data_IF_278483541328
#
_entry.id   IF_278483541328
#
_cell.length_a   1.000
_cell.length_b   1.000
_cell.length_c   1.000
_cell.angle_alpha   90.00
_cell.angle_beta   90.00
_cell.angle_gamma   90.00
#
_symmetry.space_group_name_H-M   'P 1'
#
loop_
_entity.id
_entity.type
_entity.pdbx_description
1 polymer ?
#
# COMPACT_ATOMS: atom_id res chain seq x y z
N UNK A 1 -5.55 -14.23 -7.91
CA UNK A 1 -5.31 -13.00 -7.53
C UNK A 1 -6.12 -11.66 -7.19
N UNK A 2 -6.11 -11.66 -6.10
CA UNK A 2 -7.10 -10.24 -5.66
C UNK A 2 -6.48 -9.15 -6.68
N UNK A 3 -7.31 -8.16 -6.83
CA UNK A 3 -7.49 -7.30 -7.90
C UNK A 3 -7.57 -5.90 -6.45
N UNK A 4 -7.16 -5.38 -6.88
CA UNK A 4 -6.52 -3.78 -5.54
C UNK A 4 -6.25 -2.54 -6.27
N UNK A 5 -7.24 -1.37 -5.62
CA UNK A 5 -6.81 -0.30 -6.12
C UNK A 5 -6.28 0.74 -4.81
N UNK A 6 -5.29 1.27 -5.14
CA UNK A 6 -4.57 2.03 -4.36
C UNK A 6 -4.29 4.01 -4.55
N UNK A 7 -4.74 4.33 -3.37
CA UNK A 7 -5.01 5.79 -3.24
C UNK A 7 -3.83 6.71 -3.18
N UNK A 8 -3.23 7.39 -3.49
CA UNK A 8 -2.32 8.47 -2.83
C UNK A 8 -2.51 9.72 -2.04
N UNK A 9 -3.95 10.20 -2.80
CA UNK A 9 -4.47 11.72 -2.78
C UNK A 9 -3.50 12.60 -3.25
N UNK A 10 -2.49 12.69 -4.22
CA UNK A 10 -1.45 13.52 -4.70
C UNK A 10 -2.39 14.74 -5.57
N UNK A 11 -1.87 15.87 -4.59
CA UNK A 11 -2.63 17.02 -5.98
C UNK A 11 -1.54 18.14 -6.27
N UNK A 12 -0.64 17.99 -6.78
CA UNK A 12 0.35 18.92 -6.78
C UNK A 12 -0.14 20.55 -7.41
N UNK A 13 0.41 21.45 -6.92
CA UNK A 13 -0.08 22.56 -6.63
C UNK A 13 0.09 22.83 -8.58
N UNK A 14 -1.30 24.08 -8.87
CA UNK A 14 -1.86 24.19 -10.40
C UNK A 14 -2.47 23.38 -10.67
N UNK A 15 -2.85 21.95 -10.61
CA UNK A 15 -3.82 21.06 -11.12
C UNK A 15 -4.84 21.62 -11.22
N UNK A 16 -5.76 22.95 -10.23
CA UNK A 16 -6.73 23.32 -10.63
C UNK A 16 -7.45 22.29 -9.52
N UNK A 17 -7.17 21.19 -9.10
CA UNK A 17 -8.43 20.31 -8.49
C UNK A 17 -8.34 20.89 -6.95
N UNK A 18 -9.15 21.31 -6.40
CA UNK A 18 -9.06 21.82 -5.01
C UNK A 18 -9.79 20.09 -4.10
N UNK A 19 -8.99 20.16 -2.40
CA UNK A 19 -8.42 18.97 -2.16
C UNK A 19 -9.93 18.26 -1.79
N UNK A 20 -11.11 19.10 -0.92
CA UNK A 20 -12.53 18.73 -1.15
C UNK A 20 -13.27 18.11 -2.27
N UNK A 21 -13.02 18.54 -3.69
CA UNK A 21 -13.43 17.76 -4.87
C UNK A 21 -13.07 16.62 -4.49
N UNK A 22 -11.48 16.19 -5.24
CA UNK A 22 -10.71 15.29 -4.85
C UNK A 22 -11.07 14.12 -4.16
N UNK A 23 -11.27 14.37 -2.76
CA UNK A 23 -11.52 13.54 -1.59
C UNK A 23 -12.67 12.98 -2.25
N UNK A 24 -13.71 13.75 -1.71
CA UNK A 24 -14.86 13.79 -2.46
C UNK A 24 -15.13 12.63 -3.88
N UNK A 25 -14.52 12.92 -4.86
CA UNK A 25 -14.85 12.23 -5.84
C UNK A 25 -13.80 10.90 -5.86
N UNK A 26 -12.86 10.80 -4.88
CA UNK A 26 -12.22 9.68 -4.42
C UNK A 26 -13.22 8.50 -3.89
N UNK A 27 -13.85 9.19 -2.79
CA UNK A 27 -15.13 7.89 -2.47
C UNK A 27 -15.97 7.53 -3.26
N UNK A 28 -16.07 8.42 -4.08
CA UNK A 28 -17.23 8.13 -5.42
C UNK A 28 -16.49 7.07 -5.85
N UNK A 29 -15.67 7.54 -6.32
CA UNK A 29 -14.71 6.42 -7.12
C UNK A 29 -14.50 5.11 -6.87
N UNK A 30 -14.11 4.99 -5.18
CA UNK A 30 -13.90 4.01 -4.47
C UNK A 30 -15.50 3.20 -4.59
N UNK A 31 -16.06 3.43 -4.58
CA UNK A 31 -17.79 2.92 -4.63
C UNK A 31 -18.07 2.42 -5.94
N UNK A 32 -17.35 2.94 -6.98
CA UNK A 32 -17.59 2.19 -8.14
C UNK A 32 -16.48 1.05 -8.26
N UNK A 33 -15.22 1.67 -7.83
CA UNK A 33 -14.27 0.11 -7.78
C UNK A 33 -14.65 -1.16 -6.94
N UNK A 34 -16.17 -1.09 -6.00
CA UNK A 34 -16.48 -2.07 -5.53
C UNK A 34 -17.50 -2.47 -6.01
N UNK A 35 -17.91 -1.80 -6.89
CA UNK A 35 -19.29 -1.99 -7.98
C UNK A 35 -18.27 -2.71 -9.23
N UNK A 36 -17.55 -2.42 -9.40
CA UNK A 36 -17.14 -3.33 -10.85
C UNK A 36 -16.33 -4.51 -10.68
N UNK A 37 -16.36 -4.93 -9.02
CA UNK A 37 -16.01 -5.99 -8.18
C UNK A 37 -13.96 -6.34 -8.02
N UNK A 38 -13.77 -4.72 -7.53
CA UNK A 38 -12.49 -5.06 -7.15
C UNK A 38 -12.27 -5.63 -5.87
N UNK A 39 -11.33 -6.48 -5.66
CA UNK A 39 -11.68 -6.84 -4.33
C UNK A 39 -11.14 -6.09 -2.69
N UNK A 40 -10.14 -5.02 -3.04
CA UNK A 40 -9.23 -4.90 -2.31
C UNK A 40 -8.84 -2.91 -2.52
N UNK A 41 -9.40 -2.13 -1.86
CA UNK A 41 -8.73 -1.05 -1.44
C UNK A 41 -7.87 -0.31 -0.85
N UNK A 42 -6.38 0.16 -0.96
CA UNK A 42 -5.50 0.36 -0.21
C UNK A 42 -5.24 1.93 -0.53
N UNK A 43 -4.54 2.33 0.88
CA UNK A 43 -4.33 4.00 1.29
C UNK A 43 -2.72 4.20 1.51
N UNK A 44 -2.00 4.85 1.08
CA UNK A 44 -1.09 5.05 1.20
C UNK A 44 -0.54 6.61 1.91
N UNK A 45 0.55 6.43 3.16
CA UNK A 45 0.92 7.38 3.27
C UNK A 45 2.22 8.12 3.19
N UNK A 46 2.02 9.42 3.24
CA UNK A 46 3.60 9.73 3.53
C UNK A 46 3.45 11.89 3.65
N UNK A 47 4.19 12.18 4.68
CA UNK A 47 3.78 13.27 5.54
C UNK A 47 4.73 14.64 4.84
N UNK A 48 4.30 16.00 4.66
CA UNK A 48 5.36 16.94 4.52
C UNK A 48 5.35 17.06 2.64
N UNK A 49 4.64 16.51 2.26
CA UNK A 49 4.57 16.44 0.55
C UNK A 49 3.95 17.53 -0.11
N UNK A 50 4.61 18.53 -0.77
CA UNK A 50 4.19 19.73 -1.59
C UNK A 50 3.11 19.55 -2.63
N UNK A 51 2.72 18.24 -2.79
CA UNK A 51 1.33 17.66 -3.43
C UNK A 51 -0.17 17.03 -3.08
N UNK A 52 -0.04 17.32 -1.61
CA UNK A 52 -0.67 17.35 -0.84
C UNK A 52 -0.95 15.61 -0.52
N UNK A 53 0.17 14.90 -0.31
CA UNK A 53 0.21 13.76 -0.43
C UNK A 53 -0.98 12.62 1.12
N UNK A 54 -1.23 11.96 0.79
CA UNK A 54 -2.71 11.11 2.08
C UNK A 54 -1.62 11.15 3.27
N UNK A 55 -1.72 12.09 4.19
CA UNK A 55 -0.85 12.10 5.27
C UNK A 55 -1.88 11.53 6.95
N UNK A 56 -3.19 10.67 6.78
CA UNK A 56 -3.74 9.84 7.83
C UNK A 56 -4.60 9.00 7.38
N UNK A 57 -4.09 7.87 7.07
CA UNK A 57 -4.63 6.36 6.22
C UNK A 57 -5.79 5.86 7.11
N UNK A 58 -5.78 5.65 8.39
CA UNK A 58 -6.31 5.36 9.21
C UNK A 58 -8.12 6.32 9.09
N UNK A 59 -7.65 7.74 9.04
CA UNK A 59 -9.19 8.72 8.81
C UNK A 59 -9.49 8.33 7.60
N UNK A 60 -8.64 8.25 6.61
CA UNK A 60 -9.67 7.91 5.35
C UNK A 60 -10.29 6.77 5.15
N UNK A 61 -9.08 5.70 5.86
CA UNK A 61 -10.31 4.25 5.85
C UNK A 61 -11.23 4.13 6.99
N UNK A 62 -11.75 4.99 7.84
CA UNK A 62 -13.27 4.99 8.42
C UNK A 62 -13.78 5.44 7.37
N UNK A 63 -13.64 6.88 6.45
CA UNK A 63 -14.27 6.97 5.43
C UNK A 63 -14.88 5.90 4.72
N UNK A 64 -13.75 5.55 4.03
CA UNK A 64 -13.96 3.82 3.18
C UNK A 64 -14.66 3.06 3.60
N UNK A 65 -14.74 2.45 5.20
CA UNK A 65 -15.74 1.60 5.58
C UNK A 65 -17.36 2.06 6.02
N UNK A 66 -17.48 3.81 5.83
CA UNK A 66 -18.72 3.94 5.94
C UNK A 66 -19.13 4.16 4.32
N UNK A 67 -18.72 3.79 3.38
CA UNK A 67 -19.41 4.10 2.20
C UNK A 67 -19.02 2.31 1.52
N UNK A 68 -18.63 1.80 1.74
CA UNK A 68 -18.56 0.40 0.89
C UNK A 68 -18.77 -0.57 2.02
N UNK A 69 -18.86 -1.79 1.59
CA UNK A 69 -19.77 -3.32 2.09
C UNK A 69 -19.20 -4.24 1.92
N UNK A 70 -18.47 -4.47 1.00
CA UNK A 70 -17.36 -5.66 0.79
C UNK A 70 -16.21 -5.68 0.29
N UNK A 71 -15.71 -4.86 -0.25
CA UNK A 71 -14.14 -4.05 0.01
C UNK A 71 -13.38 -4.49 0.70
N UNK A 72 -11.87 -5.02 0.66
CA UNK A 72 -11.46 -5.30 1.71
C UNK A 72 -10.22 -3.92 2.15
N UNK A 73 -9.90 -2.95 3.46
CA UNK A 73 -9.43 -1.82 3.66
C UNK A 73 -7.70 -1.98 3.78
N UNK A 74 -7.29 -1.87 3.40
CA UNK A 74 -5.90 -1.94 3.31
C UNK A 74 -5.08 -0.40 3.79
N UNK A 75 -3.68 -0.62 4.46
CA UNK A 75 -2.94 0.46 4.56
C UNK A 75 -2.01 -0.18 3.79
N UNK A 76 -1.06 0.73 2.63
CA UNK A 76 -0.04 0.37 1.84
C UNK A 76 0.63 1.12 1.56
N UNK A 77 1.78 1.81 2.39
CA UNK A 77 1.54 1.44 3.89
C UNK A 77 1.35 2.73 5.09
N UNK A 78 1.05 1.97 6.00
CA UNK A 78 1.00 2.81 7.27
C UNK A 78 2.38 3.27 8.30
N UNK A 79 3.09 4.26 8.10
CA UNK A 79 4.52 4.56 8.53
C UNK A 79 4.88 3.97 10.31
N UNK A 80 4.56 3.33 10.76
CA UNK A 80 4.32 2.89 12.22
C UNK A 80 5.45 3.18 12.97
N UNK A 81 6.49 3.29 12.49
CA UNK A 81 7.75 4.07 13.47
C UNK A 81 7.79 5.31 13.63
N UNK A 82 6.53 6.03 13.05
CA UNK A 82 5.83 7.74 13.25
C UNK A 82 5.03 8.28 13.91
N UNK A 83 4.06 6.73 14.62
CA UNK A 83 3.10 6.54 15.68
C UNK A 83 3.63 5.98 16.48
N UNK A 84 2.55 5.94 17.53
CA UNK A 84 2.31 5.65 18.50
C UNK A 84 1.39 4.44 18.50
N UNK A 85 1.93 3.25 18.86
CA UNK A 85 1.41 1.91 18.17
C UNK A 85 0.27 1.67 19.35
N UNK A 86 0.37 2.16 20.28
CA UNK A 86 -0.93 1.82 21.16
C UNK A 86 -2.06 2.66 20.65
N UNK A 87 -1.89 4.16 19.81
CA UNK A 87 -3.03 4.82 19.05
C UNK A 87 -3.46 4.00 17.38
N UNK A 88 -2.37 3.62 17.55
CA UNK A 88 -2.96 2.73 15.77
C UNK A 88 -3.83 1.81 16.14
N UNK A 89 -3.24 0.74 17.40
CA UNK A 89 -4.25 -0.11 17.85
C UNK A 89 -5.82 -0.02 18.08
N UNK A 90 -6.00 1.55 18.31
CA UNK A 90 -6.90 1.96 19.09
C UNK A 90 -7.42 2.46 17.62
N UNK A 91 -7.34 3.60 16.55
CA UNK A 91 -7.69 3.65 15.42
C UNK A 91 -8.13 2.47 14.56
N UNK A 92 -7.04 1.43 14.39
CA UNK A 92 -7.68 0.25 13.87
C UNK A 92 -8.64 -0.74 14.20
N UNK A 93 -8.39 -1.21 15.28
CA UNK A 93 -9.72 -1.41 15.87
C UNK A 93 -10.85 -0.58 15.53
N UNK A 94 -11.39 0.73 16.02
CA UNK A 94 -12.15 1.53 15.41
C UNK A 94 -12.92 1.28 13.88
N UNK A 95 -11.36 1.11 12.88
CA UNK A 95 -11.58 1.17 11.67
C UNK A 95 -12.04 -0.50 11.03
N UNK A 96 -11.96 -1.16 11.95
CA UNK A 96 -12.35 -2.76 11.63
C UNK A 96 -13.66 -2.85 12.17
N UNK A 97 -14.54 -2.11 13.20
CA UNK A 97 -15.67 -2.22 13.94
C UNK A 97 -16.36 -1.59 12.49
N UNK A 98 -15.78 -0.33 11.94
CA UNK A 98 -16.87 0.32 11.16
C UNK A 98 -17.37 -0.50 9.76
N UNK A 99 -15.90 -1.35 9.81
CA UNK A 99 -16.17 -1.83 8.19
C UNK A 99 -16.72 -3.21 8.59
N UNK A 100 -17.12 -3.95 9.32
CA UNK A 100 -17.60 -5.10 10.12
C UNK A 100 -16.22 -6.22 9.56
N UNK A 101 -15.01 -5.67 10.14
CA UNK A 101 -13.90 -7.01 10.05
C UNK A 101 -13.31 -6.71 8.36
N UNK A 102 -13.20 -6.08 7.72
CA UNK A 102 -12.58 -5.46 6.74
C UNK A 102 -11.31 -5.39 6.37
N UNK A 103 -10.97 -4.77 7.72
CA UNK A 103 -9.23 -4.16 7.87
C UNK A 103 -8.09 -4.75 7.80
N UNK A 104 -7.25 -4.44 6.40
CA UNK A 104 -6.11 -4.86 6.73
C UNK A 104 -4.98 -4.18 6.84
N UNK A 105 -4.15 -4.31 7.93
CA UNK A 105 -3.20 -3.12 8.19
C UNK A 105 -1.99 -3.60 8.17
N UNK A 106 -1.80 -2.79 6.96
CA UNK A 106 0.00 -2.71 5.90
C UNK A 106 0.61 -1.64 6.70
N UNK A 107 1.93 -2.08 7.45
CA UNK A 107 3.01 -1.32 7.84
C UNK A 107 4.19 -1.17 7.20
N UNK A 108 4.84 -0.34 7.42
CA UNK A 108 5.69 0.18 6.70
C UNK A 108 7.06 0.64 7.50
N UNK A 109 8.62 0.54 7.20
CA UNK A 109 9.31 1.14 7.74
C UNK A 109 9.70 3.06 7.49
N UNK A 110 9.14 3.75 6.54
CA UNK A 110 9.47 4.96 6.27
C UNK A 110 11.28 5.22 5.86
N UNK A 111 11.31 6.06 5.21
CA UNK A 111 12.76 5.99 4.73
C UNK A 111 12.91 7.49 4.51
N UNK A 112 11.82 8.25 4.34
CA UNK A 112 11.94 9.89 4.00
C UNK A 112 12.84 10.29 5.54
N UNK A 113 13.83 11.08 5.31
CA UNK A 113 14.31 11.58 6.58
C UNK A 113 13.60 12.97 7.22
N UNK A 114 12.91 13.78 6.24
CA UNK A 114 11.91 14.85 6.64
C UNK A 114 11.40 14.57 7.57
N UNK A 115 10.43 13.16 7.54
CA UNK A 115 9.53 13.19 7.90
C UNK A 115 10.17 12.18 9.46
N UNK A 116 11.04 11.83 9.99
CA UNK A 116 11.23 11.25 11.09
C UNK A 116 11.81 12.72 11.75
N UNK A 117 12.84 13.40 11.27
CA UNK A 117 13.21 14.93 11.89
C UNK A 117 12.05 15.36 12.70
N UNK A 118 11.02 16.03 11.54
CA UNK A 118 9.40 16.60 11.98
C UNK A 118 9.07 15.87 12.82
N UNK A 119 8.78 14.55 12.86
CA UNK A 119 8.27 13.84 13.86
C UNK A 119 9.24 13.10 15.30
N UNK A 120 10.58 13.59 15.01
CA UNK A 120 11.24 13.19 16.05
C UNK A 120 11.96 12.41 16.51
N UNK A 121 11.42 11.49 15.34
CA UNK A 121 12.03 9.97 15.59
C UNK A 121 13.16 9.63 15.17
N UNK A 122 14.39 9.13 15.98
CA UNK A 122 15.59 8.65 15.21
C UNK A 122 15.52 7.70 14.07
N UNK A 123 15.48 7.43 12.79
CA UNK A 123 15.53 6.90 11.72
C UNK A 123 16.07 5.27 12.01
N UNK A 124 17.45 5.43 12.56
CA UNK A 124 17.82 4.20 13.48
C UNK A 124 17.47 3.49 13.97
N UNK A 125 16.47 3.62 14.92
CA UNK A 125 15.61 2.43 15.39
C UNK A 125 14.59 2.19 14.78
N UNK A 126 14.03 2.70 13.60
CA UNK A 126 13.04 2.27 12.85
C UNK A 126 11.96 1.10 12.89
N UNK A 127 13.30 0.12 12.50
CA UNK A 127 13.14 -1.48 12.97
C UNK A 127 12.72 -1.81 13.77
N UNK A 128 13.63 -1.65 15.32
CA UNK A 128 13.17 -1.99 16.38
C UNK A 128 11.93 -1.11 17.12
N UNK A 129 11.45 0.04 16.20
CA UNK A 129 10.35 0.38 16.60
C UNK A 129 9.23 0.13 15.89
N UNK A 130 8.87 -0.53 14.56
CA UNK A 130 8.04 -1.51 13.80
C UNK A 130 8.05 -2.53 14.81
N UNK A 131 9.34 -3.66 14.91
CA UNK A 131 8.75 -4.60 15.73
C UNK A 131 8.01 -4.94 17.04
N UNK A 132 9.07 -3.97 18.04
CA UNK A 132 7.59 -3.71 19.18
C UNK A 132 6.16 -2.84 18.82
N UNK A 133 6.38 -2.49 17.83
CA UNK A 133 5.08 -1.67 17.58
C UNK A 133 4.10 -2.30 17.06
N UNK A 134 4.31 -4.01 15.95
CA UNK A 134 3.69 -5.12 16.09
C UNK A 134 3.28 -5.37 17.39
N UNK A 135 3.98 -6.19 17.93
CA UNK A 135 3.71 -6.70 18.95
C UNK A 135 2.73 -6.05 19.92
N UNK A 136 3.12 -4.91 20.25
CA UNK A 136 2.30 -3.89 21.16
C UNK A 136 0.24 -3.81 20.42
N UNK A 137 0.49 -3.81 19.70
CA UNK A 137 -0.74 -3.84 18.46
C UNK A 137 -1.16 -5.29 18.52
N UNK A 138 -0.71 -6.45 18.32
CA UNK A 138 -0.98 -7.58 18.31
C UNK A 138 -1.60 -7.79 20.00
N UNK A 139 -0.73 -7.58 21.29
CA UNK A 139 -1.31 -7.42 22.85
C UNK A 139 -2.69 -6.83 22.73
N UNK A 140 -2.76 -5.29 22.23
CA UNK A 140 -3.78 -4.36 22.37
C UNK A 140 -4.85 -5.14 21.60
N UNK A 141 -4.98 -6.05 20.86
CA UNK A 141 -6.24 -6.67 20.69
C UNK A 141 -6.24 -8.18 21.14
N UNK A 142 -6.19 -8.37 21.79
CA UNK A 142 -5.76 -10.01 22.50
C UNK A 142 -7.21 -9.19 23.72
N UNK A 143 -7.91 -9.79 24.07
CA UNK A 143 -9.42 -10.10 25.28
C UNK A 143 -8.60 -9.80 26.51
N UNK A 144 -7.73 -9.92 26.64
CA UNK A 144 -6.79 -9.85 28.39
C UNK A 144 -6.03 -8.29 28.55
N UNK A 145 -6.08 -7.96 29.50
CA UNK A 145 -5.11 -6.77 29.88
C UNK A 145 -3.53 -7.63 29.71
N UNK A 146 -2.89 -6.21 28.98
CA UNK A 146 -1.19 -6.74 28.99
C UNK A 146 -0.69 -5.92 29.65
N UNK A 147 1.11 -6.73 29.19
CA UNK A 147 2.18 -5.49 29.74
C UNK A 147 3.04 -6.09 28.48
N UNK A 148 3.39 -4.80 28.51
CA UNK A 148 4.83 -5.18 27.31
C UNK A 148 6.22 -3.96 27.74
N UNK A 149 7.53 -4.71 27.87
CA UNK A 149 8.70 -4.40 28.50
C UNK A 149 9.78 -4.40 26.98
N UNK A 150 9.75 -3.46 26.12
CA UNK A 150 10.69 -3.21 24.91
C UNK A 150 11.88 -2.51 25.39
N UNK A 151 12.76 -2.07 24.49
CA UNK A 151 14.03 -1.55 24.55
C UNK A 151 13.28 -0.24 24.39
N UNK A 152 11.97 0.23 23.44
CA UNK A 152 11.44 1.78 23.39
C UNK A 152 10.27 2.10 23.89
N UNK A 153 9.63 1.05 24.35
CA UNK A 153 8.42 0.86 24.91
C UNK A 153 8.15 0.30 26.46
N UNK A 154 7.25 0.71 27.37
CA UNK A 154 7.28 -0.06 28.26
C UNK A 154 5.69 0.27 28.84
N UNK A 155 4.98 -0.75 28.98
CA UNK A 155 3.21 -0.93 29.59
C UNK A 155 3.48 -1.78 30.18
N UNK A 156 2.89 -1.14 31.49
CA UNK A 156 2.77 -2.52 32.67
C UNK A 156 1.33 -2.62 33.37
N UNK A 157 0.38 -2.14 32.32
CA UNK A 157 -0.99 -2.73 33.12
C UNK A 157 -1.55 -1.99 31.94
N UNK A 158 -2.49 -2.66 30.77
CA UNK A 158 -3.68 -2.48 29.54
C UNK A 158 -4.30 -3.19 29.37
N UNK A 159 -5.23 -2.58 29.42
CA UNK A 159 -6.58 -3.04 28.77
C UNK A 159 -7.06 -2.22 27.25
N UNK A 160 -6.76 -2.15 26.32
CA UNK A 160 -7.13 -1.58 25.24
C UNK A 160 -8.62 -2.00 24.36
N UNK A 161 -9.81 -0.42 24.11
CA UNK A 161 -10.82 -0.83 23.91
C UNK A 161 -11.34 -0.11 22.75
N UNK A 162 -11.71 0.36 21.80
CA UNK A 162 -12.73 -1.41 21.68
C UNK A 162 -11.56 -2.48 20.73
N UNK A 163 -12.42 -3.74 21.43
CA UNK A 163 -11.40 -4.44 20.56
C UNK A 163 -11.91 -4.77 18.80
N UNK A 164 -11.05 -5.18 17.86
CA UNK A 164 -11.35 -5.27 16.54
C UNK A 164 -12.47 -6.52 16.60
N UNK A 165 -13.21 -6.81 15.60
CA UNK A 165 -14.00 -7.33 15.20
C UNK A 165 -13.49 -8.49 15.10
N UNK A 166 -12.54 -8.80 13.72
CA UNK A 166 -11.69 -9.83 13.48
C UNK A 166 -11.25 -10.45 14.39
N UNK A 167 -10.79 -11.56 14.47
CA UNK A 167 -9.97 -12.42 15.65
C UNK A 167 -8.66 -12.96 15.23
N UNK A 168 -7.30 -13.12 15.51
CA UNK A 168 -7.05 -12.17 16.82
C UNK A 168 -6.96 -10.92 16.97
N UNK A 169 -7.13 -10.56 15.38
CA UNK A 169 -7.28 -9.16 14.88
C UNK A 169 -7.12 -8.80 13.75
N UNK A 170 -7.36 -7.25 12.79
CA UNK A 170 -7.00 -7.23 11.42
C UNK A 170 -5.77 -8.17 11.24
N UNK A 171 -5.62 -8.88 9.56
CA UNK A 171 -4.33 -9.03 9.11
C UNK A 171 -3.10 -7.78 9.28
N UNK A 172 -1.93 -8.03 9.88
CA UNK A 172 -0.93 -7.25 9.61
C UNK A 172 0.13 -7.25 8.15
N UNK A 173 0.17 -6.73 7.17
CA UNK A 173 0.82 -7.03 6.04
C UNK A 173 2.07 -6.21 6.24
N UNK A 174 3.32 -6.72 6.05
CA UNK A 174 4.65 -5.47 6.03
C UNK A 174 5.10 -5.37 5.08
N UNK A 175 5.35 -4.04 4.55
CA UNK A 175 6.06 -3.43 3.00
C UNK A 175 7.76 -3.98 3.56
N UNK A 176 8.25 -4.35 2.18
CA UNK A 176 9.54 -4.64 1.99
C UNK A 176 9.82 -4.44 0.05
N UNK A 177 11.09 -4.01 0.21
CA UNK A 177 12.16 -4.06 -0.79
C UNK A 177 13.49 -4.45 -0.99
N UNK A 178 13.74 -5.21 -0.14
CA UNK A 178 14.97 -5.29 -0.08
C UNK A 178 14.90 -6.92 0.77
N UNK A 179 15.78 -7.84 1.09
CA UNK A 179 16.10 -9.03 1.08
C UNK A 179 15.38 -8.88 3.23
N UNK A 180 16.15 -7.88 3.86
CA UNK A 180 16.23 -8.21 5.46
C UNK A 180 14.84 -7.62 5.41
N UNK A 181 13.81 -6.53 5.00
CA UNK A 181 12.57 -6.34 4.96
C UNK A 181 11.37 -7.59 4.86
N UNK A 182 11.66 -8.38 3.75
CA UNK A 182 11.36 -9.31 3.14
C UNK A 182 11.23 -10.38 3.95
N UNK A 183 12.65 -10.94 4.46
CA UNK A 183 12.67 -11.55 5.76
C UNK A 183 11.74 -11.26 7.17
N UNK A 184 11.35 -10.11 7.10
CA UNK A 184 10.60 -9.43 8.29
C UNK A 184 9.38 -9.74 8.50
N UNK A 185 9.56 -9.64 7.02
CA UNK A 185 7.63 -10.07 6.35
C UNK A 185 7.49 -11.47 6.61
N UNK A 186 8.01 -11.97 6.35
CA UNK A 186 8.04 -13.32 6.36
C UNK A 186 7.27 -13.97 7.88
N UNK A 187 8.38 -13.11 8.80
CA UNK A 187 8.85 -13.77 10.17
C UNK A 187 7.53 -13.23 10.85
N UNK A 188 6.86 -11.85 11.10
CA UNK A 188 6.05 -10.92 11.67
C UNK A 188 4.83 -10.58 10.89
N UNK A 189 4.40 -10.45 9.84
CA UNK A 189 3.56 -10.33 8.71
C UNK A 189 2.78 -11.76 8.27
N UNK A 190 1.52 -11.14 8.56
CA UNK A 190 0.45 -12.03 7.35
C UNK A 190 0.44 -12.16 6.28
N UNK A 191 1.23 -11.13 5.55
CA UNK A 191 1.35 -10.63 3.96
C UNK A 191 2.40 -9.91 3.76
N UNK A 192 2.94 -9.83 2.52
CA UNK A 192 4.06 -8.89 2.05
C UNK A 192 3.62 -7.98 1.26
N UNK A 193 3.55 -6.84 1.43
CA UNK A 193 3.60 -5.76 -0.18
C UNK A 193 5.38 -5.56 -0.85
N UNK A 194 5.17 -5.75 -1.70
CA UNK A 194 6.90 -6.00 -2.39
C UNK A 194 6.73 -5.02 -3.17
N UNK A 195 7.72 -3.94 -3.63
CA UNK A 195 8.43 -3.30 -4.28
C UNK A 195 9.47 -3.72 -4.95
N UNK A 196 9.36 -4.56 -6.10
CA UNK A 196 10.65 -5.34 -7.03
C UNK A 196 10.20 -6.53 -7.58
N UNK A 197 11.47 -7.09 -8.16
CA UNK A 197 11.11 -8.06 -8.78
C UNK A 197 11.12 -9.56 -7.98
N UNK A 198 10.76 -10.16 -9.09
CA UNK A 198 10.79 -12.16 -9.18
C UNK A 198 11.63 -13.06 -7.88
N UNK A 199 13.00 -12.05 -7.41
CA UNK A 199 14.19 -12.30 -6.82
C UNK A 199 12.89 -12.55 -5.38
N UNK A 200 12.96 -10.96 -4.97
CA UNK A 200 12.43 -10.84 -3.85
C UNK A 200 11.47 -11.62 -3.22
N UNK A 201 10.25 -11.98 -4.64
CA UNK A 201 9.53 -13.10 -4.00
C UNK A 201 9.62 -14.29 -3.91
N UNK A 202 10.71 -15.03 -4.14
CA UNK A 202 11.11 -16.33 -3.79
C UNK A 202 12.10 -15.89 -2.92
N UNK A 203 12.52 -14.67 -2.27
CA UNK A 203 13.40 -15.06 -0.84
C UNK A 203 12.31 -14.93 0.21
N UNK A 204 10.42 -14.04 -0.07
CA UNK A 204 9.90 -14.35 0.80
C UNK A 204 9.10 -15.51 0.98
N UNK A 205 9.22 -16.57 -0.17
CA UNK A 205 8.30 -17.37 0.07
C UNK A 205 9.45 -18.97 0.62
N UNK A 206 10.50 -18.84 0.28
CA UNK A 206 11.73 -19.25 0.76
C UNK A 206 11.98 -18.63 2.59
N UNK A 207 11.84 -17.75 2.87
CA UNK A 207 11.40 -17.50 4.47
C UNK A 207 10.15 -17.48 5.44
N UNK A 208 9.52 -17.69 4.18
CA UNK A 208 7.66 -17.68 5.21
C UNK A 208 8.18 -19.51 5.26
N UNK A 209 8.31 -20.41 4.26
CA UNK A 209 8.97 -21.77 4.48
C UNK A 209 9.98 -22.14 5.32
N UNK A 210 10.57 -21.19 6.10
CA UNK A 210 11.55 -21.44 6.98
C UNK A 210 11.10 -21.44 8.22
N UNK A 211 9.83 -20.16 8.71
CA UNK A 211 9.10 -20.24 9.34
C UNK A 211 8.42 -21.70 10.40
N UNK A 212 8.21 -22.26 9.67
CA UNK A 212 7.33 -23.31 9.53
C UNK A 212 5.61 -23.12 9.80
N UNK A 213 5.35 -22.08 8.98
CA UNK A 213 4.12 -21.52 9.02
C UNK A 213 3.07 -22.36 7.99
N UNK A 214 1.95 -22.77 8.10
CA UNK A 214 1.18 -24.05 7.79
C UNK A 214 0.34 -22.68 6.36
N UNK A 215 0.08 -21.81 6.97
CA UNK A 215 -0.74 -20.40 6.47
C UNK A 215 -0.15 -20.40 5.26
N UNK A 216 -1.01 -20.33 4.20
CA UNK A 216 -0.01 -19.92 2.69
C UNK A 216 0.31 -18.56 2.59
N UNK A 217 1.39 -19.02 2.00
CA UNK A 217 1.81 -17.41 1.66
C UNK A 217 1.42 -16.06 1.01
N UNK A 218 0.74 -14.71 1.07
CA UNK A 218 0.04 -13.79 0.71
C UNK A 218 1.22 -12.84 0.28
N UNK A 219 1.47 -12.61 -1.38
CA UNK A 219 2.31 -11.65 -1.56
C UNK A 219 1.78 -10.58 -2.41
N UNK A 220 1.65 -9.32 -2.11
CA UNK A 220 1.09 -8.48 -2.97
C UNK A 220 2.02 -7.60 -3.79
N UNK A 221 1.80 -7.53 -4.70
CA UNK A 221 3.12 -6.59 -5.65
C UNK A 221 1.99 -4.88 -6.55
N UNK A 222 3.02 -4.15 -6.80
CA UNK A 222 2.51 -3.45 -7.52
C UNK A 222 2.45 -3.52 -8.52
N UNK A 223 1.61 -3.22 -9.75
CA UNK A 223 0.98 -3.35 -11.01
C UNK A 223 1.19 -2.11 -11.75
N UNK A 224 1.90 -1.66 -12.90
CA UNK A 224 2.39 -0.30 -13.19
C UNK A 224 1.69 -0.07 -14.69
N UNK A 225 1.62 -1.33 -15.18
CA UNK A 225 0.68 -1.10 -16.12
C UNK A 225 -1.00 -1.21 -16.31
N UNK A 226 -1.15 0.12 -17.35
CA UNK A 226 -2.72 0.45 -17.29
C UNK A 226 -3.16 -0.57 -18.31
N UNK A 227 -4.34 -0.69 -18.23
CA UNK A 227 -4.95 -1.21 -19.19
C UNK A 227 -5.37 -0.43 -20.37
N UNK A 228 -5.79 -0.62 -22.00
CA UNK A 228 -5.88 0.36 -22.67
C UNK A 228 -6.25 0.19 -23.81
N UNK A 229 -7.05 0.52 -24.08
CA UNK A 229 -7.67 0.24 -25.81
C UNK A 229 -6.74 0.87 -26.76
N UNK A 230 -6.00 2.07 -26.25
CA UNK A 230 -5.05 2.49 -27.42
C UNK A 230 -3.98 3.18 -26.44
N UNK A 231 -2.80 2.45 -26.45
CA UNK A 231 -1.59 2.72 -25.19
C UNK A 231 -1.41 3.83 -25.94
N UNK A 232 -1.13 4.38 -26.53
CA UNK A 232 -0.16 5.36 -27.31
C UNK A 232 -0.89 6.05 -27.12
N UNK A 233 -2.32 6.83 -27.37
CA UNK A 233 -3.56 7.67 -27.08
C UNK A 233 -3.39 8.23 -25.72
N UNK A 234 -3.55 7.42 -24.88
CA UNK A 234 -3.36 7.62 -23.20
C UNK A 234 -1.91 7.38 -22.68
N UNK A 235 -0.97 7.12 -23.33
CA UNK A 235 0.55 7.40 -23.12
C UNK A 235 0.88 9.49 -23.22
N UNK A 236 0.13 9.43 -24.56
CA UNK A 236 0.10 10.87 -24.76
C UNK A 236 -0.61 12.14 -23.87
N UNK A 237 -1.70 11.83 -23.39
CA UNK A 237 -2.77 12.09 -22.72
C UNK A 237 -2.77 12.34 -21.39
N UNK A 238 -2.35 11.41 -20.52
CA UNK A 238 -1.59 10.67 -19.38
C UNK A 238 -0.15 10.74 -18.77
N UNK A 239 0.91 10.28 -19.67
CA UNK A 239 1.99 9.66 -19.41
C UNK A 239 2.84 10.83 -18.83
N UNK A 240 2.83 11.84 -18.78
CA UNK A 240 3.31 12.74 -17.94
C UNK A 240 3.22 12.99 -16.42
N UNK A 241 1.82 12.44 -16.02
CA UNK A 241 1.46 12.69 -14.81
C UNK A 241 1.72 10.99 -14.25
N UNK A 242 2.00 9.88 -14.77
CA UNK A 242 2.43 8.91 -14.43
C UNK A 242 3.96 8.93 -14.36
N UNK A 243 4.71 9.69 -15.06
CA UNK A 243 6.09 9.89 -15.43
C UNK A 243 6.55 11.28 -13.73
N UNK A 244 5.46 11.69 -13.37
CA UNK A 244 5.72 12.35 -12.25
C UNK A 244 5.81 11.83 -11.11
N UNK A 245 4.81 10.96 -10.83
CA UNK A 245 4.91 10.33 -9.66
C UNK A 245 5.61 9.09 -9.75
N UNK A 246 6.49 8.84 -10.78
CA UNK A 246 7.73 7.81 -10.61
C UNK A 246 8.82 8.46 -10.26
N UNK A 247 8.97 10.24 -10.80
CA UNK A 247 10.30 10.82 -10.59
C UNK A 247 10.34 11.47 -8.85
N UNK A 248 9.40 11.46 -8.74
CA UNK A 248 8.62 11.89 -7.43
C UNK A 248 9.45 10.46 -5.87
N UNK A 249 9.32 9.64 -6.77
CA UNK A 249 9.41 8.39 -5.68
C UNK A 249 10.96 8.35 -5.80
N UNK A 250 11.83 8.41 -7.50
CA UNK A 250 13.03 7.81 -7.14
C UNK A 250 13.83 9.46 -6.77
N UNK A 251 13.81 10.29 -6.59
CA UNK A 251 14.14 11.66 -5.63
C UNK A 251 14.03 11.07 -4.70
N UNK A 252 12.76 10.86 -3.90
CA UNK A 252 12.85 10.44 -2.35
C UNK A 252 13.60 9.30 -2.12
N UNK A 253 13.72 8.73 -3.30
CA UNK A 253 14.86 7.06 -2.63
C UNK A 253 15.86 7.38 -2.45
N UNK A 254 16.98 8.32 -3.86
CA UNK A 254 17.84 8.40 -4.25
C UNK A 254 18.38 9.72 -2.92
N UNK A 255 17.65 9.97 -2.02
CA UNK A 255 18.12 11.40 -0.88
C UNK A 255 18.10 10.17 0.16
N UNK A 256 17.09 8.95 0.36
CA UNK A 256 17.02 8.37 1.49
C UNK A 256 18.34 7.68 2.31
N UNK A 257 19.46 7.71 0.99
CA UNK A 257 20.76 7.20 1.29
C UNK A 257 20.66 5.01 1.22
N UNK A 258 19.38 4.88 0.60
CA UNK A 258 19.21 3.42 0.07
C UNK A 258 19.55 2.83 -0.77
N UNK A 259 20.97 3.40 -1.66
CA UNK A 259 21.36 2.93 -2.56
C UNK A 259 21.42 1.77 -3.88
N UNK A 260 20.70 0.91 -2.68
CA UNK A 260 19.87 -0.37 -3.26
C UNK A 260 18.60 -0.41 -4.16
N UNK A 261 18.28 0.97 -4.17
CA UNK A 261 16.87 1.00 -4.70
C UNK A 261 16.94 0.92 -5.94
N UNK A 262 16.27 -0.49 -6.77
CA UNK A 262 15.84 -0.53 -7.69
C UNK A 262 16.49 0.42 -8.93
N UNK A 263 17.44 0.12 -9.73
CA UNK A 263 18.20 0.42 -10.91
C UNK A 263 16.76 -0.18 -11.59
N UNK A 264 16.17 -0.95 -11.68
CA UNK A 264 14.94 -1.23 -12.81
C UNK A 264 13.72 -0.42 -12.71
N UNK A 265 13.41 0.71 -11.20
CA UNK A 265 12.78 1.59 -11.35
C UNK A 265 13.67 3.26 -11.91
N UNK A 266 14.99 3.28 -11.47
CA UNK A 266 15.78 3.96 -11.99
C UNK A 266 16.18 4.16 -13.35
N UNK A 267 16.23 3.39 -14.33
CA UNK A 267 16.23 2.48 -15.12
C UNK A 267 15.03 3.06 -16.10
N UNK A 268 13.84 2.61 -15.88
CA UNK A 268 12.28 2.88 -15.84
C UNK A 268 12.46 4.08 -15.75
N UNK A 269 12.49 5.25 -15.20
CA UNK A 269 12.59 6.66 -14.69
C UNK A 269 13.49 7.33 -15.84
N UNK A 270 14.97 7.00 -15.66
CA UNK A 270 15.82 7.72 -16.61
C UNK A 270 15.59 7.82 -18.25
N UNK A 271 15.14 7.08 -18.52
CA UNK A 271 15.62 6.56 -20.13
C UNK A 271 14.30 7.84 -20.75
N UNK A 272 14.35 8.87 -20.15
CA UNK A 272 13.68 10.29 -21.19
C UNK A 272 12.56 9.92 -21.61
N UNK A 273 11.99 9.13 -22.31
CA UNK A 273 11.03 9.02 -23.32
C UNK A 273 10.01 7.32 -22.77
N UNK A 274 10.79 6.44 -22.23
CA UNK A 274 10.57 5.01 -22.31
C UNK A 274 8.95 5.12 -21.30
N UNK A 275 8.89 5.58 -20.20
CA UNK A 275 8.63 5.37 -18.63
C UNK A 275 6.85 5.85 -19.21
N UNK A 276 6.63 6.90 -20.05
CA UNK A 276 5.45 7.53 -20.17
C UNK A 276 4.28 5.97 -21.08
N UNK A 277 5.38 5.52 -22.02
CA UNK A 277 4.29 4.60 -22.89
C UNK A 277 4.46 3.23 -22.33
N UNK A 278 5.30 3.12 -20.78
CA UNK A 278 5.44 1.94 -20.37
C UNK A 278 4.48 1.84 -19.30
N UNK A 279 3.45 2.86 -19.32
CA UNK A 279 2.71 2.44 -17.97
C UNK A 279 1.42 2.44 -18.66
N UNK A 280 1.22 2.20 -19.75
CA UNK A 280 0.10 1.97 -20.71
C UNK A 280 0.31 0.78 -21.62
N UNK A 281 -0.56 -0.40 -21.36
CA UNK A 281 -0.40 -1.61 -22.43
C UNK A 281 -1.72 -2.09 -22.97
N UNK A 282 -1.89 -3.20 -23.75
CA UNK A 282 -3.32 -3.72 -24.09
C UNK A 282 -3.80 -5.00 -22.86
N UNK A 283 -4.90 -5.06 -22.69
CA UNK A 283 -5.38 -6.01 -21.81
C UNK A 283 -4.96 -7.09 -21.95
N UNK A 284 -5.00 -8.27 -23.24
CA UNK A 284 -3.46 -9.19 -23.15
C UNK A 284 -2.14 -9.26 -22.46
N UNK A 285 -1.26 -7.78 -22.69
CA UNK A 285 -0.43 -7.49 -22.07
C UNK A 285 -0.33 -7.31 -20.55
N UNK A 286 -1.46 -7.02 -20.12
CA UNK A 286 -1.43 -6.87 -18.58
C UNK A 286 -1.82 -8.26 -18.15
N UNK A 287 -2.53 -9.12 -18.95
CA UNK A 287 -3.02 -10.79 -18.70
C UNK A 287 -1.59 -11.39 -18.44
N UNK A 288 -0.37 -11.00 -19.74
CA UNK A 288 0.94 -11.79 -19.18
C UNK A 288 1.94 -11.27 -18.54
N UNK A 289 1.63 -9.42 -17.99
CA UNK A 289 2.37 -9.75 -16.83
C UNK A 289 1.85 -10.40 -15.57
N UNK A 290 0.32 -10.36 -15.31
CA UNK A 290 0.03 -10.81 -14.13
C UNK A 290 0.08 -12.26 -13.90
N UNK A 291 0.10 -12.92 -15.40
CA UNK A 291 0.23 -14.51 -14.87
C UNK A 291 1.44 -14.84 -14.46
N UNK A 292 2.79 -14.11 -15.31
CA UNK A 292 4.34 -14.06 -14.69
C UNK A 292 4.55 -13.84 -13.45
N UNK A 293 3.85 -12.95 -12.87
CA UNK A 293 3.87 -12.32 -11.52
C UNK A 293 3.19 -13.55 -10.38
N UNK A 294 2.07 -14.39 -11.16
CA UNK A 294 1.15 -15.29 -10.50
C UNK A 294 2.18 -16.58 -10.24
N UNK A 295 2.69 -16.96 -11.18
CA UNK A 295 3.41 -18.10 -11.56
C UNK A 295 4.86 -17.83 -10.86
N UNK A 296 4.77 -16.59 -10.35
CA UNK A 296 6.32 -16.36 -9.11
C UNK A 296 5.67 -15.68 -7.87
N UNK A 297 4.63 -15.89 -7.77
CA UNK A 297 3.56 -16.57 -6.14
C UNK A 297 3.36 -15.13 -5.69
N UNK A 298 2.53 -14.28 -7.17
CA UNK A 298 2.33 -13.36 -6.37
C UNK A 298 0.39 -13.58 -5.89
N UNK A 299 0.06 -13.32 -4.80
CA UNK A 299 -1.62 -13.22 -4.70
C UNK A 299 -2.35 -12.34 -5.11
N UNK A 300 -1.63 -11.08 -4.65
CA UNK A 300 -2.59 -9.54 -5.21
C UNK A 300 -1.81 -8.61 -6.10
N UNK A 301 -2.09 -7.97 -6.63
CA UNK A 301 -1.63 -7.06 -7.25
C UNK A 301 -2.24 -5.75 -7.35
N UNK A 302 -1.70 -4.71 -7.03
CA UNK A 302 -2.48 -2.91 -6.50
C UNK A 302 -1.92 -2.73 -7.63
N UNK A 303 -2.60 -1.74 -8.42
CA UNK A 303 -2.78 -0.32 -9.40
C UNK A 303 -3.22 1.29 -8.55
N UNK A 304 -2.31 2.33 -9.10
CA UNK A 304 -2.74 3.35 -8.34
C UNK A 304 -3.91 3.91 -9.23
N UNK A 305 -5.15 4.02 -8.50
CA UNK A 305 -6.09 4.40 -8.93
C UNK A 305 -6.53 5.89 -9.98
N UNK A 306 -5.64 6.70 -8.86
CA UNK A 306 -5.65 8.29 -9.53
C UNK A 306 -3.86 8.55 -10.46
N UNK A 307 -4.09 8.91 -11.30
CA UNK A 307 -2.37 9.39 -11.60
C UNK A 307 -2.32 11.50 -10.80
N UNK A 308 -0.84 11.64 -10.14
CA UNK A 308 -1.05 13.26 -9.31
C UNK A 308 -1.41 13.89 -10.56
N UNK A 309 -2.13 15.02 -9.51
CA UNK A 309 -2.80 16.21 -10.77
C UNK A 309 -4.11 15.57 -11.27
N UNK A 310 -4.15 14.69 -11.48
CA UNK A 310 -5.67 14.24 -12.40
C UNK A 310 -7.21 13.94 -11.16
N UNK A 311 -8.17 14.18 -11.98
CA UNK A 311 -9.39 13.26 -11.13
C UNK A 311 -9.43 11.78 -11.42
N UNK A 312 -9.84 11.00 -10.24
CA UNK A 312 -10.45 9.76 -10.04
C UNK A 312 -11.07 9.19 -11.47
N UNK A 313 -11.58 10.38 -12.47
CA UNK A 313 -12.35 10.23 -13.67
C UNK A 313 -11.37 10.06 -14.91
N UNK A 314 -10.16 10.24 -14.97
CA UNK A 314 -9.04 10.43 -15.90
C UNK A 314 -8.66 8.92 -16.35
N UNK A 315 -8.33 8.20 -14.69
CA UNK A 315 -8.14 6.87 -14.78
C UNK A 315 -9.19 5.59 -14.80
N UNK A 316 -10.99 5.96 -14.62
CA UNK A 316 -11.78 5.41 -14.79
C UNK A 316 -12.17 3.86 -16.16
N UNK A 317 -12.05 5.11 -17.13
CA UNK A 317 -12.00 4.00 -17.92
C UNK A 317 -10.58 2.63 -17.94
N UNK A 318 -10.07 2.95 -17.66
CA UNK A 318 -8.60 2.04 -17.87
C UNK A 318 -9.62 0.81 -16.78
N UNK A 319 -9.21 1.14 -15.33
CA UNK A 319 -10.65 0.33 -14.23
C UNK A 319 -11.43 -0.41 -15.08
N UNK A 320 -12.41 -0.06 -15.53
CA UNK A 320 -13.45 -0.39 -16.57
C UNK A 320 -13.25 -1.68 -17.14
N UNK A 321 -11.85 -1.14 -18.05
CA UNK A 321 -11.42 -2.32 -18.64
C UNK A 321 -10.71 -3.18 -18.14
N UNK A 322 -10.01 -3.29 -17.23
CA UNK A 322 -9.36 -4.20 -16.35
C UNK A 322 -10.97 -4.94 -16.09
N UNK A 323 -11.98 -4.44 -14.98
CA UNK A 323 -12.60 -5.28 -14.44
C UNK A 323 -13.28 -6.42 -15.64
N UNK A 324 -13.56 -5.71 -16.88
CA UNK A 324 -14.06 -6.37 -18.22
C UNK A 324 -13.46 -7.83 -18.52
N UNK A 325 -12.04 -6.74 -18.92
CA UNK A 325 -11.27 -7.96 -19.65
C UNK A 325 -10.11 -8.84 -18.92
N UNK A 326 -9.24 -8.37 -18.11
CA UNK A 326 -8.47 -8.69 -17.31
C UNK A 326 -8.78 -9.30 -16.00
N UNK A 327 -10.07 -8.95 -14.96
CA UNK A 327 -10.07 -9.66 -14.26
C UNK A 327 -10.71 -10.95 -14.26
N UNK A 328 -11.21 -11.09 -15.72
CA UNK A 328 -11.87 -12.83 -15.67
C UNK A 328 -10.88 -13.84 -16.23
N UNK A 329 -9.92 -13.36 -16.50
CA UNK A 329 -9.24 -13.90 -16.99
C UNK A 329 -8.33 -15.19 -15.45
N UNK A 330 -8.88 -14.37 -14.60
CA UNK A 330 -8.31 -15.40 -12.79
C UNK A 330 -8.73 -15.54 -11.96
N UNK A 331 -10.44 -15.53 -12.54
CA UNK A 331 -11.62 -15.86 -11.71
C UNK A 331 -11.94 -17.27 -12.07
#
# INVERSE_FOLDING_TARGET
VEFGVLYDMRNPRGSGIDNATLYRQTLEHIEHMEQLGFDTVWLTEHHFIEDDYLPSVLTMAAAVAARTSRVTIGTAVLLLPLHDPLRVAEDAAVVDVLSDGRLRLGLGLGYKLEEFDAFGVDRRHRAALLEEGIEIIRRAWGDEPFMFHGRHRRIDHLDVTPKPVQRPGPQIWLAGRAPRPVQRAATLGDGLIVVGGPDLYREYHEAHRRTGRTDPPRLCIFAFTYPSDDPERDAAALGRFAAYRMERYAQWYGTAGDLEVDRVLLERTTSGTAPARSAFGTPEQVIDELRAAEAAGATAALWFATLPGTTPSATAPMFELLAREVMPAFR
#
